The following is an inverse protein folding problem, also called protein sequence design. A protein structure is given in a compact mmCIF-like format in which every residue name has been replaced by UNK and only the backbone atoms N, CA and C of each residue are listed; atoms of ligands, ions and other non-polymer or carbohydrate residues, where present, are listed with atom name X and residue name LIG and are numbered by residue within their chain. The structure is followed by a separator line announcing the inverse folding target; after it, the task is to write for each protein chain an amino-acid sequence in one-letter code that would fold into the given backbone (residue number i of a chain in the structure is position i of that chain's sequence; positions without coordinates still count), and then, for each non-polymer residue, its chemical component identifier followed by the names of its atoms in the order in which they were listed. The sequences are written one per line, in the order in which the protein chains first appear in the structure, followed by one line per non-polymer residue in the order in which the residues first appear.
data_IF_333775529236
#
_entry.id   IF_333775529236
#
_cell.length_a   1.000
_cell.length_b   1.000
_cell.length_c   1.000
_cell.angle_alpha   90.00
_cell.angle_beta   90.00
_cell.angle_gamma   90.00
#
_symmetry.space_group_name_H-M   'P 1'
#
loop_
_entity.id
_entity.type
_entity.pdbx_description
1 polymer ?
#
# COMPACT_ATOMS: atom_id res chain seq x y z
N UNK A 1 9.82 10.70 3.80
CA UNK A 1 10.74 10.57 4.59
C UNK A 1 10.85 11.27 5.91
N UNK A 2 10.91 13.02 5.89
CA UNK A 2 10.96 13.62 7.16
C UNK A 2 9.94 12.59 8.22
N UNK A 3 10.60 12.83 9.44
CA UNK A 3 10.21 12.77 10.57
C UNK A 3 9.58 11.12 10.68
N UNK A 4 10.13 10.29 9.98
CA UNK A 4 10.77 8.99 10.39
C UNK A 4 11.67 8.76 10.86
N UNK A 5 12.11 7.76 11.30
CA UNK A 5 13.12 6.78 11.64
C UNK A 5 13.83 5.59 11.24
N UNK A 6 14.97 5.50 10.84
CA UNK A 6 15.65 4.61 9.81
C UNK A 6 15.80 3.64 10.58
N UNK A 7 15.61 2.22 9.37
CA UNK A 7 15.70 1.03 9.86
C UNK A 7 17.12 0.51 9.69
N UNK A 8 17.97 1.03 8.57
CA UNK A 8 19.14 0.96 8.10
C UNK A 8 19.97 1.92 8.22
N UNK A 9 21.24 2.30 8.14
CA UNK A 9 21.92 2.91 8.43
C UNK A 9 22.07 3.50 6.72
N UNK A 10 21.89 4.80 6.23
CA UNK A 10 21.88 5.31 4.99
C UNK A 10 23.06 5.86 4.99
N UNK A 11 24.11 5.09 3.86
CA UNK A 11 25.09 5.60 2.76
C UNK A 11 24.67 6.36 1.84
N UNK A 12 25.70 7.20 1.28
CA UNK A 12 25.64 7.73 -0.13
C UNK A 12 26.27 6.80 -1.34
N UNK A 13 25.04 7.02 -2.18
CA UNK A 13 25.63 5.86 -3.35
C UNK A 13 26.67 6.33 -4.50
N UNK A 14 27.23 7.41 -4.19
CA UNK A 14 28.49 8.02 -4.88
C UNK A 14 29.89 7.39 -4.50
N UNK A 15 30.16 6.71 -3.67
CA UNK A 15 31.11 6.07 -3.45
C UNK A 15 31.15 4.79 -3.77
N UNK A 16 29.96 4.40 -4.25
CA UNK A 16 30.27 2.75 -4.90
C UNK A 16 30.65 2.27 -6.18
N UNK A 17 31.58 3.08 -6.43
CA UNK A 17 32.21 2.85 -7.97
C UNK A 17 33.52 2.43 -7.39
N UNK A 18 34.01 2.98 -6.25
CA UNK A 18 35.46 2.07 -6.07
C UNK A 18 35.33 1.93 -4.67
N UNK A 19 35.10 0.29 -3.82
CA UNK A 19 35.57 -0.14 -2.84
C UNK A 19 35.72 0.02 -1.94
N UNK A 20 35.11 0.91 -0.89
CA UNK A 20 34.98 1.88 0.23
C UNK A 20 33.64 2.43 0.17
N UNK A 21 33.16 2.07 1.46
CA UNK A 21 31.42 1.92 2.27
C UNK A 21 31.34 3.48 2.49
N UNK A 22 30.39 3.59 1.25
CA UNK A 22 29.64 5.14 1.37
C UNK A 22 29.73 5.77 2.79
N UNK A 23 29.82 7.01 2.75
CA UNK A 23 29.73 7.78 3.70
C UNK A 23 28.44 7.83 4.94
N UNK A 24 27.93 7.53 5.71
CA UNK A 24 26.98 7.11 6.73
C UNK A 24 26.14 8.73 6.71
N UNK A 25 25.08 8.93 6.19
CA UNK A 25 24.57 10.25 6.19
C UNK A 25 23.29 10.11 7.56
N UNK A 26 22.87 9.08 7.77
CA UNK A 26 21.81 9.65 8.88
C UNK A 26 22.68 7.68 9.55
N UNK A 27 22.48 7.35 10.92
CA UNK A 27 22.39 6.27 11.30
C UNK A 27 21.11 5.67 11.51
N UNK A 28 21.16 4.10 11.70
CA UNK A 28 20.24 3.41 11.56
C UNK A 28 19.78 3.61 13.28
N UNK A 29 18.08 4.26 13.30
CA UNK A 29 17.23 4.29 14.73
C UNK A 29 17.61 5.83 14.92
N UNK A 30 18.17 6.62 13.88
CA UNK A 30 18.14 8.55 14.05
C UNK A 30 16.78 8.64 13.38
N UNK A 31 16.32 9.60 13.57
CA UNK A 31 15.03 10.51 12.99
C UNK A 31 15.68 10.78 11.90
N UNK A 32 14.99 11.39 10.45
CA UNK A 32 15.01 11.63 9.53
C UNK A 32 14.74 13.34 9.57
N UNK A 33 15.83 14.22 9.71
CA UNK A 33 15.54 16.07 10.06
C UNK A 33 15.46 15.91 8.54
N UNK A 34 15.02 17.42 8.22
CA UNK A 34 14.60 18.14 7.00
C UNK A 34 16.22 18.47 6.40
N UNK A 35 17.12 18.37 7.27
CA UNK A 35 18.57 18.71 6.53
C UNK A 35 19.38 17.29 6.41
N UNK A 36 18.96 15.95 6.45
CA UNK A 36 19.24 14.91 6.57
C UNK A 36 18.48 14.68 4.88
N UNK A 37 17.15 14.66 5.02
CA UNK A 37 16.22 14.75 3.97
C UNK A 37 16.82 15.08 2.70
N UNK A 38 17.41 16.51 2.61
CA UNK A 38 17.84 17.46 1.93
C UNK A 38 19.37 16.60 1.66
N UNK A 39 19.97 16.03 2.13
CA UNK A 39 20.99 15.24 1.99
C UNK A 39 21.54 14.12 1.54
N UNK A 40 19.99 12.90 1.56
CA UNK A 40 19.53 12.20 1.08
C UNK A 40 19.28 12.06 -0.68
N UNK A 41 18.67 13.26 -0.91
CA UNK A 41 17.92 13.83 -1.96
C UNK A 41 19.27 13.92 -3.03
N UNK A 42 20.07 15.25 -2.29
CA UNK A 42 21.54 15.74 -3.21
C UNK A 42 22.20 14.00 -3.37
N UNK A 43 22.14 13.20 -2.84
CA UNK A 43 22.82 11.96 -2.56
C UNK A 43 22.78 11.04 -3.84
N UNK A 44 21.27 11.10 -4.50
CA UNK A 44 20.46 10.35 -5.22
C UNK A 44 20.18 8.44 -4.85
N UNK A 45 19.91 8.57 -3.41
CA UNK A 45 19.56 7.94 -2.35
C UNK A 45 18.08 7.27 -3.14
N UNK A 46 17.75 6.56 -3.98
CA UNK A 46 16.17 6.63 -4.36
C UNK A 46 15.48 5.41 -3.49
N UNK A 47 16.18 4.58 -2.55
CA UNK A 47 15.01 3.52 -1.83
C UNK A 47 16.02 3.76 -0.18
N UNK A 48 14.87 3.79 0.52
CA UNK A 48 15.01 4.37 2.69
C UNK A 48 14.23 3.30 2.56
N UNK A 49 14.76 2.53 3.63
CA UNK A 49 14.42 1.65 5.08
C UNK A 49 13.87 2.57 6.15
N UNK A 50 12.69 2.80 6.30
CA UNK A 50 12.24 3.81 7.81
C UNK A 50 10.84 2.34 7.95
N UNK A 51 11.30 2.86 9.58
CA UNK A 51 10.07 2.35 10.55
C UNK A 51 8.77 3.07 9.92
N UNK A 52 7.06 1.87 10.16
CA UNK A 52 6.07 2.58 9.93
C UNK A 52 5.45 2.01 10.98
N UNK A 53 4.26 2.62 11.41
CA UNK A 53 2.85 2.00 12.14
C UNK A 53 2.43 0.91 11.68
N UNK A 54 2.46 1.08 10.36
CA UNK A 54 2.29 -0.51 9.69
C UNK A 54 2.87 -2.32 10.18
N UNK A 55 4.01 -1.58 10.56
CA UNK A 55 4.90 -2.69 11.13
C UNK A 55 5.40 -3.09 12.45
N UNK A 56 4.61 -1.95 13.56
CA UNK A 56 4.68 -1.92 14.90
C UNK A 56 4.37 -3.44 15.21
N UNK A 57 4.87 -4.17 16.27
CA UNK A 57 4.37 -5.00 16.78
C UNK A 57 4.55 -4.66 17.88
N UNK A 58 3.76 -3.69 18.39
CA UNK A 58 2.88 -3.12 19.73
C UNK A 58 2.04 -4.13 19.82
N UNK A 59 0.94 -5.34 20.68
CA UNK A 59 -0.02 -5.39 20.84
C UNK A 59 -1.45 -4.45 20.96
N UNK A 60 -0.99 -2.69 21.48
CA UNK A 60 -1.87 -2.63 21.30
C UNK A 60 -1.18 -1.42 21.26
N UNK A 61 -1.70 0.04 20.74
CA UNK A 61 -1.08 1.22 19.93
C UNK A 61 0.03 0.86 19.18
N UNK A 62 1.15 1.87 19.02
CA UNK A 62 2.31 2.11 18.44
C UNK A 62 3.01 2.53 19.20
N UNK A 63 4.97 2.15 18.81
CA UNK A 63 5.57 2.60 19.68
C UNK A 63 5.86 4.06 19.02
N UNK A 64 6.60 4.63 20.14
CA UNK A 64 7.49 6.28 20.14
C UNK A 64 8.35 5.91 18.96
N UNK A 65 9.31 4.43 18.13
CA UNK A 65 10.04 4.43 17.16
C UNK A 65 9.52 4.19 16.19
N UNK A 66 8.02 3.80 16.13
CA UNK A 66 7.69 3.26 14.80
C UNK A 66 6.22 4.94 14.10
N UNK A 67 6.17 5.29 15.03
CA UNK A 67 5.66 6.35 14.33
C UNK A 67 6.82 7.67 14.24
N UNK A 68 7.82 7.83 15.21
CA UNK A 68 8.93 8.78 15.28
C UNK A 68 8.27 9.93 15.84
N UNK A 69 8.28 11.34 14.72
CA UNK A 69 8.01 12.39 14.96
C UNK A 69 6.47 12.93 15.51
N UNK A 70 5.85 13.70 16.11
CA UNK A 70 4.78 14.55 15.61
C UNK A 70 5.06 15.61 15.04
N UNK A 71 4.43 15.51 13.99
CA UNK A 71 4.22 16.16 13.10
C UNK A 71 3.96 17.95 13.51
N UNK A 72 2.98 17.90 14.22
CA UNK A 72 2.97 19.74 15.06
C UNK A 72 4.04 20.08 15.75
N UNK A 73 4.52 19.43 16.38
CA UNK A 73 6.01 20.00 17.30
C UNK A 73 7.16 19.92 16.65
N UNK A 74 7.41 19.34 15.59
CA UNK A 74 8.77 18.31 15.22
C UNK A 74 9.67 17.65 16.15
N UNK A 75 9.04 17.79 16.84
CA UNK A 75 9.72 16.74 18.08
C UNK A 75 9.37 15.09 17.96
N UNK A 76 10.25 14.41 18.88
CA UNK A 76 9.66 12.74 19.22
C UNK A 76 8.34 12.89 19.69
N UNK A 77 7.51 11.85 19.44
CA UNK A 77 5.66 12.31 19.82
C UNK A 77 6.11 11.43 21.72
N UNK A 78 5.49 12.03 22.16
CA UNK A 78 5.39 11.89 23.69
C UNK A 78 4.63 10.40 23.43
N UNK A 79 4.71 9.57 24.80
CA UNK A 79 4.03 8.63 25.53
C UNK A 79 3.13 8.84 26.16
N UNK A 80 1.69 8.27 25.61
CA UNK A 80 0.59 8.43 26.09
C UNK A 80 0.06 9.65 24.33
N UNK A 81 0.39 10.27 23.48
CA UNK A 81 -0.08 11.00 22.80
C UNK A 81 -1.42 10.29 21.78
N UNK A 82 -2.55 10.76 21.88
CA UNK A 82 -3.59 10.25 20.75
C UNK A 82 -3.38 9.99 19.58
N UNK A 83 -2.21 9.62 19.05
CA UNK A 83 -1.63 9.71 17.28
C UNK A 83 -2.75 8.92 16.53
N UNK A 84 -4.10 8.16 17.07
CA UNK A 84 -5.38 7.92 16.24
C UNK A 84 -6.24 8.51 16.11
N UNK A 85 -6.17 9.88 17.26
CA UNK A 85 -7.36 10.83 16.85
C UNK A 85 -6.34 12.07 15.77
N UNK A 86 -5.33 12.14 15.99
CA UNK A 86 -4.34 13.32 15.07
C UNK A 86 -4.52 12.50 13.76
N UNK A 87 -4.33 11.09 13.91
CA UNK A 87 -4.36 10.67 12.19
C UNK A 87 -6.12 10.73 11.91
N UNK A 88 -6.77 10.70 12.20
CA UNK A 88 -8.34 10.66 12.51
C UNK A 88 -8.77 12.57 11.30
N UNK A 89 -8.31 13.60 12.58
CA UNK A 89 -8.42 14.47 11.67
C UNK A 89 -7.67 14.86 10.93
N UNK A 90 -6.50 14.76 11.03
CA UNK A 90 -5.67 14.79 9.72
C UNK A 90 -5.75 14.32 8.00
N UNK A 91 -6.96 13.04 8.05
CA UNK A 91 -7.95 13.07 7.03
C UNK A 91 -8.71 13.54 6.91
N UNK A 92 -9.74 13.76 8.00
CA UNK A 92 -11.03 13.90 8.15
C UNK A 92 -11.30 15.54 7.86
N UNK A 93 -10.51 16.36 8.08
CA UNK A 93 -10.63 17.81 7.46
C UNK A 93 -10.13 18.17 6.23
N UNK A 94 -9.35 17.74 5.93
CA UNK A 94 -9.05 18.10 4.23
C UNK A 94 -10.00 17.41 3.75
N UNK A 95 -10.79 16.54 4.06
CA UNK A 95 -11.89 15.35 3.81
C UNK A 95 -13.12 16.32 3.29
N UNK A 96 -13.53 16.88 4.23
CA UNK A 96 -14.54 18.05 4.81
C UNK A 96 -14.43 19.40 3.57
N UNK A 97 -13.08 19.71 3.69
CA UNK A 97 -12.44 20.55 2.21
C UNK A 97 -12.81 20.14 0.59
N UNK A 98 -12.54 18.83 0.86
CA UNK A 98 -12.76 18.10 -0.70
C UNK A 98 -14.17 18.11 -1.20
N UNK A 99 -15.34 18.15 -0.03
CA UNK A 99 -16.21 17.86 -0.74
C UNK A 99 -17.31 19.07 -1.04
N UNK A 100 -16.71 20.46 -0.26
CA UNK A 100 -17.07 21.62 -0.74
C UNK A 100 -16.37 22.07 -2.23
N UNK A 101 -15.03 21.69 -2.43
CA UNK A 101 -14.53 22.02 -3.90
C UNK A 101 -15.33 21.12 -5.01
N UNK A 102 -15.52 20.16 -4.65
CA UNK A 102 -15.55 19.01 -6.31
C UNK A 102 -17.36 19.40 -6.58
N UNK A 103 -18.33 20.63 -6.38
CA UNK A 103 -19.27 21.16 -6.45
C UNK A 103 -19.56 22.04 -7.35
N UNK A 104 -18.66 22.31 -7.49
CA UNK A 104 -17.98 23.57 -8.56
C UNK A 104 -17.70 23.86 -9.78
N UNK A 105 -17.23 22.21 -10.01
CA UNK A 105 -16.31 22.09 -11.41
C UNK A 105 -17.34 20.90 -12.10
N UNK A 106 -18.97 20.99 -11.91
CA UNK A 106 -19.71 20.22 -12.41
C UNK A 106 -20.00 20.66 -13.77
N UNK A 107 -19.47 21.16 -14.33
CA UNK A 107 -19.92 21.72 -15.84
C UNK A 107 -18.67 21.38 -17.44
N UNK A 108 -17.21 20.82 -17.04
CA UNK A 108 -16.37 20.72 -17.91
C UNK A 108 -16.62 19.10 -18.26
N UNK A 109 -17.32 18.99 -19.35
CA UNK A 109 -17.49 17.78 -19.90
C UNK A 109 -15.71 17.44 -20.71
N UNK A 110 -15.10 17.07 -19.76
CA UNK A 110 -13.79 15.67 -19.51
C UNK A 110 -13.76 14.71 -19.17
N UNK A 111 -13.73 13.60 -19.82
CA UNK A 111 -13.65 11.95 -19.03
C UNK A 111 -12.90 11.87 -18.33
N UNK A 112 -11.85 12.71 -17.47
CA UNK A 112 -11.25 12.13 -16.17
C UNK A 112 -12.06 11.84 -15.06
N UNK A 113 -12.84 11.24 -14.48
CA UNK A 113 -13.23 10.14 -13.89
C UNK A 113 -13.07 11.10 -12.70
N UNK A 114 -14.42 11.81 -12.22
CA UNK A 114 -14.32 12.99 -11.19
C UNK A 114 -15.02 12.00 -9.88
N UNK A 115 -14.63 10.64 -10.09
CA UNK A 115 -14.82 9.57 -9.10
C UNK A 115 -13.58 10.26 -8.02
N UNK A 116 -12.76 10.85 -8.92
CA UNK A 116 -11.47 11.05 -7.79
C UNK A 116 -11.14 12.29 -6.41
N UNK A 117 -12.57 12.13 -6.00
CA UNK A 117 -13.01 12.82 -4.76
C UNK A 117 -13.13 11.99 -3.39
N UNK A 118 -13.68 12.46 -2.25
CA UNK A 118 -13.72 11.77 -1.15
C UNK A 118 -14.56 10.67 -1.59
N UNK A 119 -15.96 10.71 -2.60
CA UNK A 119 -16.59 9.44 -2.36
C UNK A 119 -15.42 8.14 -2.72
N UNK A 120 -14.47 8.75 -3.59
CA UNK A 120 -13.39 7.08 -3.39
C UNK A 120 -12.78 6.89 -2.02
N UNK A 121 -12.22 7.73 -1.56
CA UNK A 121 -11.59 7.39 -0.40
C UNK A 121 -12.50 6.79 0.78
N UNK A 122 -14.13 7.02 0.85
CA UNK A 122 -14.88 6.56 1.40
C UNK A 122 -14.63 5.00 1.09
N UNK A 123 -15.27 4.85 -0.18
CA UNK A 123 -15.00 3.42 -1.04
C UNK A 123 -14.14 2.83 -0.82
N UNK A 124 -12.73 3.18 -0.35
CA UNK A 124 -11.77 2.30 0.12
C UNK A 124 -11.40 2.18 1.68
N UNK A 125 -12.10 3.14 2.46
CA UNK A 125 -11.75 2.83 3.90
C UNK A 125 -13.13 2.13 4.40
N UNK A 126 -13.87 2.04 3.54
CA UNK A 126 -15.43 1.08 4.00
C UNK A 126 -15.27 -0.35 3.18
N UNK A 127 -14.08 -0.77 2.15
CA UNK A 127 -14.03 -1.43 1.54
C UNK A 127 -15.17 -2.16 0.34
N UNK A 128 -15.23 -1.14 0.00
CA UNK A 128 -16.68 -1.13 -1.36
C UNK A 128 -15.88 -1.36 -2.08
N UNK A 129 -16.45 -2.30 -3.75
CA UNK A 129 -16.44 -2.79 -4.58
C UNK A 129 -16.59 -1.20 -5.25
N UNK A 130 -15.20 -1.12 -5.83
CA UNK A 130 -15.22 0.44 -6.66
C UNK A 130 -16.29 0.29 -8.00
N UNK A 131 -16.73 1.49 -8.55
CA UNK A 131 -17.39 1.34 -9.56
C UNK A 131 -16.13 2.37 -10.85
N UNK A 132 -16.48 1.28 -12.07
CA UNK A 132 -15.41 0.99 -12.88
C UNK A 132 -14.18 -0.25 -12.17
N UNK A 133 -14.18 -1.35 -11.87
CA UNK A 133 -13.61 -2.01 -11.47
C UNK A 133 -12.55 -2.81 -12.46
N UNK A 134 -11.21 -2.16 -12.52
CA UNK A 134 -10.08 -2.89 -13.18
C UNK A 134 -10.13 -4.39 -12.77
N UNK A 135 -9.47 -5.14 -14.03
CA UNK A 135 -9.34 -6.35 -14.25
C UNK A 135 -7.66 -6.37 -13.51
N UNK A 136 -7.33 -7.51 -12.24
CA UNK A 136 -5.87 -7.80 -12.25
C UNK A 136 -5.65 -8.99 -12.17
N UNK A 137 -3.72 -9.14 -12.62
CA UNK A 137 -3.31 -10.26 -12.98
C UNK A 137 -3.52 -11.35 -11.24
N UNK A 138 -3.57 -12.70 -11.91
CA UNK A 138 -3.83 -13.29 -10.22
C UNK A 138 -2.63 -14.12 -10.17
N UNK A 139 -2.01 -14.12 -11.48
CA UNK A 139 -0.44 -15.05 -11.12
C UNK A 139 0.91 -14.15 -11.90
N UNK A 140 1.36 -14.44 -11.19
CA UNK A 140 2.85 -14.24 -12.09
C UNK A 140 3.10 -14.50 -13.31
N UNK A 141 3.53 -13.91 -14.06
CA UNK A 141 3.76 -14.42 -15.78
C UNK A 141 4.35 -13.94 -16.37
N UNK A 142 4.24 -13.72 -17.73
CA UNK A 142 4.61 -12.84 -18.96
C UNK A 142 3.13 -12.20 -20.05
N UNK A 143 2.71 -11.15 -20.42
CA UNK A 143 1.50 -10.90 -21.12
C UNK A 143 1.71 -11.90 -22.68
N UNK A 144 1.16 -12.70 -23.06
CA UNK A 144 1.52 -13.54 -24.18
C UNK A 144 1.30 -12.71 -25.40
N UNK A 145 -0.17 -12.23 -25.09
CA UNK A 145 -0.85 -11.61 -26.40
C UNK A 145 -2.06 -10.73 -25.85
N UNK A 146 -2.11 -9.37 -26.26
CA UNK A 146 -2.57 -8.65 -25.99
C UNK A 146 -3.79 -8.24 -27.41
N UNK A 147 -4.98 -9.11 -27.72
CA UNK A 147 -5.92 -8.98 -28.42
C UNK A 147 -6.90 -8.00 -28.27
N UNK A 148 -6.60 -6.47 -28.86
CA UNK A 148 -7.52 -5.34 -28.81
C UNK A 148 -8.75 -5.62 -29.53
N UNK A 149 -9.19 -6.63 -30.62
CA UNK A 149 -10.09 -6.86 -31.03
C UNK A 149 -11.40 -7.36 -29.97
N UNK A 150 -10.75 -8.52 -30.13
CA UNK A 150 -11.85 -9.61 -28.56
C UNK A 150 -11.47 -8.96 -27.38
N UNK A 151 -10.65 -8.04 -26.69
CA UNK A 151 -10.31 -7.38 -26.13
C UNK A 151 -9.88 -8.44 -24.38
N UNK A 152 -9.43 -9.63 -24.90
CA UNK A 152 -8.49 -10.55 -23.77
C UNK A 152 -7.28 -10.37 -24.06
N UNK A 153 -6.54 -10.66 -22.66
CA UNK A 153 -5.32 -10.54 -22.54
C UNK A 153 -4.85 -11.75 -22.19
N UNK A 154 -3.99 -12.54 -22.86
CA UNK A 154 -2.77 -14.08 -22.32
C UNK A 154 -1.94 -13.80 -21.58
N UNK A 155 -2.19 -14.23 -19.99
CA UNK A 155 -0.90 -14.18 -19.64
C UNK A 155 -0.80 -15.39 -19.37
N UNK A 156 0.88 -15.82 -19.69
CA UNK A 156 1.39 -17.25 -19.48
C UNK A 156 1.93 -17.10 -18.20
N UNK A 157 1.69 -18.21 -17.41
CA UNK A 157 1.85 -18.35 -16.12
C UNK A 157 3.48 -18.77 -16.11
N UNK A 158 4.38 -17.86 -15.23
CA UNK A 158 5.39 -18.49 -14.93
C UNK A 158 6.10 -19.35 -13.59
N UNK A 159 5.69 -20.45 -13.60
CA UNK A 159 5.81 -21.18 -12.46
C UNK A 159 7.25 -21.35 -11.97
N UNK A 160 7.88 -21.36 -11.16
CA UNK A 160 9.56 -21.60 -10.32
C UNK A 160 9.32 -22.88 -10.30
N UNK A 161 10.40 -23.25 -10.96
CA UNK A 161 10.62 -24.97 -11.57
C UNK A 161 10.76 -25.40 -9.74
N UNK A 162 9.43 -25.83 -8.91
CA UNK A 162 9.84 -27.02 -8.43
C UNK A 162 10.37 -28.12 -8.54
N UNK A 163 11.44 -28.86 -7.39
CA UNK A 163 12.55 -29.64 -7.49
C UNK A 163 12.44 -30.80 -8.13
N UNK A 164 10.88 -31.37 -8.69
CA UNK A 164 10.50 -32.77 -8.89
C UNK A 164 10.03 -32.72 -10.03
N UNK A 165 10.97 -33.42 -10.68
CA UNK A 165 11.40 -33.46 -12.09
C UNK A 165 10.28 -34.73 -12.14
N UNK A 166 9.61 -34.91 -12.73
CA UNK A 166 8.43 -35.74 -13.46
C UNK A 166 7.34 -36.18 -14.02
N UNK A 167 6.41 -34.55 -13.14
CA UNK A 167 5.42 -33.90 -14.43
C UNK A 167 5.59 -32.12 -14.65
N UNK A 168 6.28 -32.37 -16.11
CA UNK A 168 6.24 -30.92 -16.86
C UNK A 168 4.51 -31.05 -17.60
N UNK A 169 3.98 -30.51 -16.73
CA UNK A 169 2.28 -30.42 -17.18
C UNK A 169 1.89 -29.04 -17.32
N UNK A 170 1.51 -28.40 -19.08
CA UNK A 170 0.64 -27.51 -19.07
C UNK A 170 1.13 -26.12 -18.27
N UNK A 171 1.76 -25.74 -19.59
CA UNK A 171 2.36 -23.74 -19.22
C UNK A 171 0.75 -23.31 -19.04
N UNK A 172 -0.23 -23.32 -18.04
CA UNK A 172 -0.97 -22.68 -17.91
C UNK A 172 -1.44 -20.46 -18.72
N UNK A 173 -1.89 -20.85 -19.61
CA UNK A 173 -2.36 -19.49 -20.15
C UNK A 173 -3.62 -19.22 -19.62
N UNK A 174 -3.73 -18.34 -18.52
CA UNK A 174 -4.96 -17.16 -18.21
C UNK A 174 -5.27 -16.29 -18.94
N UNK A 175 -6.59 -16.56 -19.44
CA UNK A 175 -7.11 -15.30 -20.62
C UNK A 175 -7.79 -14.59 -19.41
N UNK A 176 -7.77 -13.24 -19.67
CA UNK A 176 -8.49 -11.83 -18.86
C UNK A 176 -9.24 -11.32 -19.86
N UNK A 177 -10.48 -10.99 -19.37
CA UNK A 177 -11.53 -10.04 -20.62
C UNK A 177 -11.82 -9.13 -20.01
N UNK A 178 -11.06 -8.12 -21.19
CA UNK A 178 -11.51 -6.58 -20.64
C UNK A 178 -12.86 -6.15 -20.76
N UNK A 179 -13.66 -5.42 -20.56
CA UNK A 179 -14.72 -4.77 -20.60
C UNK A 179 -14.52 -3.70 -21.28
N UNK A 180 -15.31 -3.81 -22.51
CA UNK A 180 -16.10 -2.53 -23.50
C UNK A 180 -15.27 -1.21 -23.64
N UNK A 181 -14.54 -0.23 -22.26
CA UNK A 181 -14.74 1.19 -22.48
C UNK A 181 -13.55 1.44 -21.90
N UNK A 182 -12.64 0.55 -21.97
CA UNK A 182 -11.38 0.50 -20.91
C UNK A 182 -9.95 0.35 -21.58
N UNK A 183 -8.84 1.33 -21.05
CA UNK A 183 -7.80 1.20 -22.19
C UNK A 183 -7.07 0.16 -21.52
N UNK A 184 -6.28 -0.61 -22.09
CA UNK A 184 -5.06 -1.57 -21.87
C UNK A 184 -4.03 -1.21 -21.34
N UNK A 185 -3.67 -1.52 -19.95
CA UNK A 185 -2.47 -0.47 -19.43
C UNK A 185 -1.18 -1.62 -19.64
N UNK A 186 -1.52 -2.85 -20.27
CA UNK A 186 -0.36 -3.80 -20.29
C UNK A 186 0.50 -4.34 -21.82
N UNK A 187 1.40 -4.13 -22.18
CA UNK A 187 2.35 -4.54 -23.43
C UNK A 187 2.45 -5.74 -23.55
N UNK A 188 2.54 -6.32 -24.58
CA UNK A 188 2.97 -7.65 -25.39
C UNK A 188 4.93 -7.66 -24.49
N UNK A 189 5.17 -9.12 -23.41
CA UNK A 189 5.92 -9.32 -23.43
C UNK A 189 6.18 -8.63 -21.90
N UNK A 190 5.32 -7.76 -21.51
CA UNK A 190 5.47 -7.34 -20.22
C UNK A 190 5.50 -8.52 -19.31
N UNK A 191 6.43 -8.51 -17.63
CA UNK A 191 5.94 -8.98 -16.64
C UNK A 191 5.00 -8.65 -16.05
N UNK A 192 3.80 -9.30 -15.56
CA UNK A 192 3.45 -9.22 -14.26
C UNK A 192 3.29 -9.75 -12.98
N UNK A 193 2.92 -9.13 -11.88
CA UNK A 193 3.25 -9.40 -10.63
C UNK A 193 1.67 -9.69 -10.19
N UNK A 194 1.39 -10.52 -9.41
CA UNK A 194 -0.03 -10.79 -8.91
C UNK A 194 -0.56 -9.43 -8.11
N UNK A 195 -1.73 -9.05 -8.52
CA UNK A 195 -2.11 -7.79 -8.31
C UNK A 195 -2.31 -6.80 -8.99
N UNK A 196 -1.32 -6.68 -10.29
CA UNK A 196 -1.24 -5.64 -10.95
C UNK A 196 -2.83 -5.35 -12.16
N UNK A 197 -2.87 -4.41 -12.36
CA UNK A 197 -3.79 -3.77 -13.41
C UNK A 197 -3.58 -4.03 -14.34
N UNK A 198 -4.63 -4.55 -15.26
CA UNK A 198 -3.94 -5.17 -16.56
C UNK A 198 -4.81 -4.22 -17.85
N UNK A 199 -6.11 -3.30 -17.12
CA UNK A 199 -6.84 -2.05 -17.46
C UNK A 199 -6.92 -1.27 -16.66
N UNK A 200 -7.37 -0.30 -17.28
CA UNK A 200 -7.98 1.07 -16.22
C UNK A 200 -9.24 1.05 -15.43
N UNK A 201 -9.06 1.85 -14.62
CA UNK A 201 -10.20 1.73 -13.63
C UNK A 201 -9.57 1.34 -11.85
N UNK A 202 -10.76 1.47 -11.38
CA UNK A 202 -10.20 1.10 -9.73
C UNK A 202 -9.88 -0.15 -8.85
N UNK A 203 -9.24 -0.52 -7.98
CA UNK A 203 -8.84 -1.95 -7.56
C UNK A 203 -9.88 -2.15 -6.97
N UNK A 204 -10.16 -3.65 -6.80
CA UNK A 204 -11.37 -4.05 -5.58
C UNK A 204 -10.76 -4.59 -4.84
N UNK A 205 -10.27 -3.97 -3.56
CA UNK A 205 -9.18 -4.26 -2.33
C UNK A 205 -9.92 -5.81 -2.18
N UNK A 206 -10.77 -6.44 -2.00
CA UNK A 206 -11.12 -7.49 -1.47
C UNK A 206 -10.51 -8.63 -2.30
N UNK A 207 -10.40 -8.56 -3.94
CA UNK A 207 -9.62 -9.47 -4.62
C UNK A 207 -7.57 -9.17 -4.62
N UNK A 208 -7.80 -7.90 -4.41
CA UNK A 208 -6.68 -7.69 -4.57
C UNK A 208 -5.60 -8.45 -3.10
N UNK A 209 -6.41 -8.48 -1.67
CA UNK A 209 -5.97 -8.89 -0.93
C UNK A 209 -6.16 -10.70 -0.84
N UNK A 210 -6.61 -11.28 -1.58
CA UNK A 210 -6.98 -12.52 -1.78
C UNK A 210 -5.89 -12.97 -2.89
N UNK A 211 -5.38 -12.32 -3.65
CA UNK A 211 -4.13 -12.27 -5.10
C UNK A 211 -2.84 -12.08 -4.68
N UNK A 212 -2.85 -10.95 -4.02
CA UNK A 212 -1.32 -10.29 -3.62
C UNK A 212 -1.29 -10.24 -2.31
N UNK A 213 -1.93 -10.46 -1.27
CA UNK A 213 -1.78 -10.20 0.31
C UNK A 213 -2.09 -9.28 0.69
N UNK A 214 -1.54 -9.48 2.33
CA UNK A 214 -1.78 -8.27 3.08
C UNK A 214 -0.77 -6.87 2.54
N UNK A 215 0.30 -7.05 2.24
CA UNK A 215 1.38 -6.22 2.34
C UNK A 215 1.20 -5.25 1.21
N UNK A 216 0.96 -5.98 0.00
CA UNK A 216 0.20 -5.19 -1.50
C UNK A 216 -0.86 -4.47 -1.47
N UNK A 217 -1.68 -5.12 -0.24
CA UNK A 217 -3.15 -4.66 -0.32
C UNK A 217 -2.96 -3.49 0.89
N UNK A 218 -2.06 -3.29 1.85
CA UNK A 218 -2.18 -2.08 2.63
C UNK A 218 -1.29 -0.76 1.53
N UNK A 219 -0.38 -1.66 0.66
CA UNK A 219 0.36 -0.59 -0.09
C UNK A 219 -0.28 0.31 -1.04
N UNK A 220 -1.10 -0.72 -2.01
CA UNK A 220 -2.14 -0.02 -2.36
C UNK A 220 -3.42 1.06 -1.90
N UNK A 221 -3.80 0.63 -0.39
CA UNK A 221 -4.48 1.84 0.25
C UNK A 221 -3.84 3.08 0.14
N UNK A 222 -2.51 2.93 1.02
CA UNK A 222 -1.80 3.96 1.21
C UNK A 222 -1.56 4.92 0.21
N UNK A 223 -1.48 4.44 -1.14
CA UNK A 223 -0.37 5.13 -2.53
C UNK A 223 -2.50 5.80 -3.16
N UNK A 224 -3.52 4.87 -2.91
CA UNK A 224 -4.89 4.82 -3.32
C UNK A 224 -5.66 6.56 -3.37
N UNK A 225 -4.98 6.37 -1.58
CA UNK A 225 -5.66 7.60 -0.60
C UNK A 225 -4.60 8.90 -1.03
N UNK A 226 -3.53 8.97 -1.24
CA UNK A 226 -2.47 9.70 -1.04
C UNK A 226 -2.38 10.79 -2.39
N UNK A 227 -2.87 9.42 -3.17
CA UNK A 227 -3.32 10.26 -5.03
C UNK A 227 -3.91 11.03 -5.07
N UNK A 228 -5.36 10.40 -4.20
CA UNK A 228 -6.62 11.25 -4.38
C UNK A 228 -6.39 12.88 -3.67
N UNK A 229 -5.64 12.82 -2.37
CA UNK A 229 -5.38 13.72 -1.58
C UNK A 229 -4.41 14.82 -2.31
N UNK A 230 -3.40 14.32 -3.07
CA UNK A 230 -2.45 14.99 -3.58
C UNK A 230 -3.14 15.72 -4.76
N UNK A 231 -3.89 15.00 -6.08
CA UNK A 231 -4.49 15.62 -6.76
C UNK A 231 -5.42 16.63 -6.31
N UNK A 232 -5.85 16.46 -5.07
CA UNK A 232 -6.47 17.95 -4.66
C UNK A 232 -5.94 19.38 -3.85
N UNK A 233 -4.73 18.81 -3.78
CA UNK A 233 -3.61 19.79 -3.11
C UNK A 233 -3.69 20.17 -1.98
N UNK A 234 -4.08 18.64 -1.16
CA UNK A 234 -4.19 18.30 0.66
C UNK A 234 -2.69 17.60 0.73
N UNK A 235 -1.91 18.29 0.59
CA UNK A 235 -0.64 17.38 1.72
C UNK A 235 -0.30 16.79 3.10
N UNK A 236 -0.73 15.20 2.69
CA UNK A 236 -1.12 14.47 4.07
C UNK A 236 0.00 13.85 4.16
N UNK A 237 0.31 13.68 5.46
CA UNK A 237 1.68 12.99 5.72
C UNK A 237 0.99 11.15 5.53
N UNK A 238 2.14 10.23 5.04
CA UNK A 238 1.49 8.69 4.99
C UNK A 238 1.06 8.11 6.58
N UNK A 239 2.58 8.74 7.25
CA UNK A 239 2.05 7.66 8.55
C UNK A 239 0.61 8.02 8.93
N UNK A 240 -0.21 9.23 8.79
CA UNK A 240 -1.71 9.30 9.21
C UNK A 240 -2.15 8.17 8.50
N UNK A 241 -2.26 7.88 7.53
CA UNK A 241 -2.85 6.80 6.70
C UNK A 241 -2.00 5.66 7.05
N UNK A 242 -1.28 5.31 7.42
CA UNK A 242 -0.73 3.83 7.77
C UNK A 242 -1.18 3.32 9.15
N UNK A 243 -1.34 4.65 10.15
CA UNK A 243 -2.31 4.52 11.18
C UNK A 243 -3.89 3.86 11.30
N UNK A 244 -4.48 4.68 10.48
CA UNK A 244 -5.49 4.32 9.65
C UNK A 244 -5.72 2.53 9.11
N UNK A 245 -5.08 2.80 8.10
CA UNK A 245 -4.35 1.14 7.52
C UNK A 245 -4.22 0.23 8.65
N UNK A 246 -3.13 0.37 9.59
CA UNK A 246 -3.28 -0.36 10.79
C UNK A 246 -4.41 -0.94 11.28
N UNK A 247 -5.27 0.05 11.81
CA UNK A 247 -6.75 -0.27 12.26
C UNK A 247 -7.36 -0.82 11.60
N UNK A 248 -7.39 -1.05 9.91
CA UNK A 248 -8.34 -1.65 8.87
C UNK A 248 -7.84 -3.17 9.20
N UNK A 249 -6.94 -3.82 9.57
CA UNK A 249 -6.17 -4.49 9.59
C UNK A 249 -6.21 -5.02 10.71
N UNK A 250 -6.65 -4.97 11.68
CA UNK A 250 -7.05 -5.10 13.09
C UNK A 250 -7.43 -6.19 13.45
N UNK A 251 -8.67 -6.80 12.66
CA UNK A 251 -9.13 -8.28 12.99
C UNK A 251 -9.11 -9.19 12.20
N UNK A 252 -8.98 -10.13 12.81
CA UNK A 252 -8.82 -11.42 11.64
C UNK A 252 -9.99 -12.85 12.30
N UNK A 253 -10.57 -13.35 11.46
CA UNK A 253 -11.35 -14.79 11.45
C UNK A 253 -10.67 -15.83 11.70
N UNK A 254 -11.13 -16.63 12.92
CA UNK A 254 -10.44 -17.92 12.82
C UNK A 254 -10.56 -18.96 11.90
N UNK A 255 -9.99 -19.74 11.14
CA UNK A 255 -9.96 -20.74 10.90
C UNK A 255 -10.30 -22.05 10.81
N UNK A 256 -9.10 -22.10 12.01
CA UNK A 256 -9.51 -23.35 12.80
C UNK A 256 -8.96 -23.03 14.54
N UNK A 257 -9.36 -23.60 15.46
CA UNK A 257 -9.09 -23.24 16.99
C UNK A 257 -8.12 -23.59 17.40
N UNK A 258 -7.64 -25.04 17.26
CA UNK A 258 -6.31 -25.64 17.51
C UNK A 258 -6.47 -26.19 19.32
N UNK A 259 -6.08 -25.85 19.85
CA UNK A 259 -5.83 -25.77 21.66
C UNK A 259 -6.34 -24.43 21.75
N UNK A 260 -6.65 -23.37 21.21
CA UNK A 260 -7.05 -22.42 22.05
C UNK A 260 -8.40 -22.23 22.11
N UNK A 261 -9.18 -20.81 23.12
CA UNK A 261 -10.37 -20.70 23.50
C UNK A 261 -10.94 -20.27 22.34
N UNK A 262 -10.84 -20.32 21.06
CA UNK A 262 -11.55 -19.51 20.55
C UNK A 262 -12.75 -20.35 19.24
N UNK A 263 -13.57 -20.29 18.90
CA UNK A 263 -14.37 -20.84 18.10
C UNK A 263 -13.81 -20.95 16.43
N UNK A 264 -14.18 -21.88 15.64
CA UNK A 264 -14.00 -21.74 14.41
C UNK A 264 -14.63 -20.61 13.53
N UNK A 265 -14.51 -19.69 13.04
CA UNK A 265 -15.10 -18.57 12.39
C UNK A 265 -15.70 -17.20 12.83
N UNK A 266 -14.84 -17.34 14.25
CA UNK A 266 -14.87 -16.02 15.03
C UNK A 266 -13.95 -15.29 14.76
N UNK A 267 -14.96 -13.76 14.71
CA UNK A 267 -13.68 -12.48 14.24
C UNK A 267 -13.36 -11.96 16.13
N UNK A 268 -12.30 -11.78 15.89
CA UNK A 268 -11.33 -11.55 17.13
C UNK A 268 -10.07 -10.65 16.59
N UNK A 269 -10.09 -9.76 17.63
CA UNK A 269 -8.76 -8.63 17.50
C UNK A 269 -7.64 -9.27 17.71
N UNK A 270 -6.71 -9.05 16.65
CA UNK A 270 -5.27 -9.64 16.43
C UNK A 270 -4.25 -9.20 17.34
N UNK A 271 -4.79 -8.01 17.91
CA UNK A 271 -4.10 -8.05 19.91
C UNK A 271 -4.77 -8.92 20.46
N UNK A 272 -5.78 -9.67 20.89
CA UNK A 272 -6.15 -10.54 21.67
C UNK A 272 -5.73 -11.80 21.41
N UNK A 273 -5.79 -12.46 20.20
CA UNK A 273 -5.08 -13.37 19.23
C UNK A 273 -3.70 -13.21 19.84
N UNK A 274 -2.71 -12.37 19.90
CA UNK A 274 -1.26 -12.81 19.59
C UNK A 274 -1.55 -12.43 21.68
N UNK A 275 -1.89 -12.45 22.45
CA UNK A 275 -1.91 -12.33 23.64
C UNK A 275 -2.07 -13.91 24.11
N UNK A 276 -3.46 -14.63 23.30
CA UNK A 276 -3.71 -15.43 23.80
C UNK A 276 -2.90 -16.74 23.35
N UNK A 277 -1.95 -16.50 22.04
CA UNK A 277 -1.08 -17.54 21.54
C UNK A 277 0.74 -17.75 22.25
N UNK A 278 0.78 -15.91 23.09
CA UNK A 278 2.11 -16.36 23.92
C UNK A 278 2.11 -16.65 25.73
N UNK A 279 0.45 -17.34 25.46
CA UNK A 279 0.73 -17.88 26.71
C UNK A 279 0.48 -19.29 27.10
#
# INVERSE_FOLDING_TARGET
IVGRITLEDIRSQASAKSSKKGKIIVKKGEIIDWKAAGKIIKEGVKKVQVRSPLSCKLKRGICQKCYAWSLASNKTVEVGEAVGIIAAQAIGEPGTQLTLKTFHVGGVAGEADITSGLPRVEEVFEIRSPKGKAVISKTKGVVKLVDEKERKIEIKVLEKKSKNKKKAKQKEVIIYKIPAKRGILVEEGQKVEPGDKLCEGNVDLRELFKVAGVEATKGHIINEIQKIYASQGAVIHDKHIEVMVKQMFSRMKIKKSGDSLFSPGEIIEKAKFLEENEN
#
